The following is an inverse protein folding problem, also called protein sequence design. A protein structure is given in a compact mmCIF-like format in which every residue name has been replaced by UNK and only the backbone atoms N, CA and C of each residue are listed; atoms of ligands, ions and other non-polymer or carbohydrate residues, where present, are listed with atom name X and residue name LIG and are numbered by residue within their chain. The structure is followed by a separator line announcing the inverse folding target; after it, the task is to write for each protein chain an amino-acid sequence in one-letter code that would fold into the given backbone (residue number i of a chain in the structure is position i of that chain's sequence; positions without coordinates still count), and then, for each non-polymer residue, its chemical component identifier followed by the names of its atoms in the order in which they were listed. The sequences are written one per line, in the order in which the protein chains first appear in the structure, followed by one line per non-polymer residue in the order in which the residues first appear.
data_IF_722978184886
#
_entry.id   IF_722978184886
#
_cell.length_a   1.000
_cell.length_b   1.000
_cell.length_c   1.000
_cell.angle_alpha   90.00
_cell.angle_beta   90.00
_cell.angle_gamma   90.00
#
_symmetry.space_group_name_H-M   'P 1'
#
loop_
_entity.id
_entity.type
_entity.pdbx_description
1 polymer ?
#
# COMPACT_ATOMS: atom_id res chain seq x y z
N UNK A 1 -10.68 -4.97 -30.88
CA UNK A 1 -10.76 -5.85 -30.19
C UNK A 1 -11.96 -5.46 -28.74
N UNK A 2 -12.78 -6.62 -28.53
CA UNK A 2 -13.76 -6.59 -27.71
C UNK A 2 -13.06 -6.80 -26.55
N UNK A 3 -13.68 -5.55 -25.42
CA UNK A 3 -13.05 -5.85 -24.12
C UNK A 3 -13.47 -7.17 -23.22
N UNK A 4 -12.74 -7.72 -22.69
CA UNK A 4 -12.98 -9.03 -22.29
C UNK A 4 -13.95 -8.40 -20.96
N UNK A 5 -15.21 -9.40 -20.83
CA UNK A 5 -15.74 -9.52 -19.81
C UNK A 5 -16.59 -9.20 -18.58
N UNK A 6 -15.04 -9.64 -17.89
CA UNK A 6 -14.96 -8.85 -16.65
C UNK A 6 -14.84 -7.47 -16.57
N UNK A 7 -13.77 -6.79 -17.94
CA UNK A 7 -14.16 -5.33 -17.88
C UNK A 7 -15.24 -4.44 -18.09
N UNK A 8 -15.75 -5.29 -18.96
CA UNK A 8 -17.47 -4.99 -19.38
C UNK A 8 -18.14 -4.57 -17.75
N UNK A 9 -18.21 -5.71 -17.15
CA UNK A 9 -18.71 -5.47 -15.78
C UNK A 9 -18.69 -4.79 -14.74
N UNK A 10 -17.63 -4.60 -14.70
CA UNK A 10 -16.90 -3.69 -13.83
C UNK A 10 -17.02 -1.88 -14.04
N UNK A 11 -17.01 -2.03 -15.63
CA UNK A 11 -17.45 -0.55 -16.24
C UNK A 11 -19.08 -0.01 -15.83
N UNK A 12 -19.71 -1.46 -16.00
CA UNK A 12 -20.85 -0.89 -15.79
C UNK A 12 -21.76 -0.98 -14.09
N UNK A 13 -20.90 -1.59 -13.38
CA UNK A 13 -20.98 -1.20 -12.11
C UNK A 13 -20.31 0.24 -11.55
N UNK A 14 -19.11 0.74 -12.04
CA UNK A 14 -18.69 1.90 -12.16
C UNK A 14 -19.20 2.87 -12.37
N UNK A 15 -19.99 2.78 -14.23
CA UNK A 15 -20.73 3.61 -14.97
C UNK A 15 -21.94 3.67 -14.14
N UNK A 16 -22.62 2.93 -12.94
CA UNK A 16 -24.25 2.66 -12.83
C UNK A 16 -24.68 4.07 -12.99
N UNK A 17 -24.65 4.67 -12.72
CA UNK A 17 -24.77 6.17 -12.83
C UNK A 17 -25.05 6.73 -14.07
N UNK A 18 -25.27 6.36 -15.18
CA UNK A 18 -25.40 6.49 -16.31
C UNK A 18 -27.09 7.89 -16.95
N UNK A 19 -27.07 8.51 -15.50
CA UNK A 19 -27.79 9.82 -15.89
C UNK A 19 -26.91 11.12 -16.36
N UNK A 20 -25.90 11.04 -16.11
CA UNK A 20 -25.23 12.39 -17.18
C UNK A 20 -24.45 11.77 -18.09
N UNK A 21 -24.38 12.58 -19.22
CA UNK A 21 -23.31 12.32 -20.25
C UNK A 21 -21.79 13.44 -19.92
N UNK A 22 -20.79 12.69 -19.59
CA UNK A 22 -20.40 11.77 -19.65
C UNK A 22 -21.03 11.20 -18.46
N UNK A 23 -20.64 9.83 -17.95
CA UNK A 23 -21.21 8.74 -16.96
C UNK A 23 -20.07 9.41 -15.73
N UNK A 24 -21.07 9.54 -14.82
CA UNK A 24 -20.07 9.53 -13.53
C UNK A 24 -19.70 8.43 -13.13
N UNK A 25 -18.31 8.49 -12.82
CA UNK A 25 -17.51 6.83 -11.92
C UNK A 25 -18.07 7.05 -10.77
N UNK A 26 -19.10 6.36 -10.00
CA UNK A 26 -18.49 5.88 -8.80
C UNK A 26 -17.10 6.28 -8.16
N UNK A 27 -16.46 5.20 -8.51
CA UNK A 27 -15.08 4.98 -8.06
C UNK A 27 -14.48 6.83 -7.91
N UNK A 28 -14.69 7.69 -8.45
CA UNK A 28 -13.66 9.20 -8.47
C UNK A 28 -14.63 9.61 -7.25
N UNK A 29 -15.46 9.52 -7.16
CA UNK A 29 -16.55 10.57 -6.26
C UNK A 29 -16.31 9.55 -4.73
N UNK A 30 -16.54 8.51 -5.02
CA UNK A 30 -15.82 7.57 -3.90
C UNK A 30 -14.35 7.51 -3.67
N UNK A 31 -13.87 7.80 -4.00
CA UNK A 31 -12.52 8.09 -4.11
C UNK A 31 -12.21 9.78 -2.86
N UNK A 32 -13.17 10.52 -3.73
CA UNK A 32 -12.87 12.36 -2.95
C UNK A 32 -13.84 12.35 -2.02
N UNK A 33 -14.82 11.80 -1.89
CA UNK A 33 -15.29 11.71 -0.69
C UNK A 33 -14.45 11.14 0.65
N UNK A 34 -14.26 9.95 0.48
CA UNK A 34 -13.01 8.96 0.97
C UNK A 34 -12.12 9.16 1.40
N UNK A 35 -11.50 10.23 0.61
CA UNK A 35 -9.97 11.07 1.38
C UNK A 35 -10.43 12.26 1.75
N UNK A 36 -11.25 12.89 1.33
CA UNK A 36 -11.71 13.86 2.52
C UNK A 36 -11.80 13.70 3.84
N UNK A 37 -13.17 12.68 3.93
CA UNK A 37 -13.69 12.12 5.00
C UNK A 37 -12.37 11.85 6.20
N UNK A 38 -11.33 11.35 5.49
CA UNK A 38 -9.95 10.97 6.24
C UNK A 38 -9.31 12.07 6.59
N UNK A 39 -9.19 12.75 5.63
CA UNK A 39 -8.49 14.44 6.04
C UNK A 39 -9.65 15.19 7.30
N UNK A 40 -10.71 15.26 7.14
CA UNK A 40 -11.36 15.98 8.07
C UNK A 40 -11.35 14.83 9.30
N UNK A 41 -11.38 13.97 9.15
CA UNK A 41 -11.18 13.00 10.64
C UNK A 41 -9.93 13.09 11.08
N UNK A 42 -8.83 13.32 10.38
CA UNK A 42 -7.89 13.45 11.36
C UNK A 42 -7.69 15.14 11.89
N UNK A 43 -8.23 16.22 11.45
CA UNK A 43 -8.19 17.35 11.58
C UNK A 43 -9.34 17.14 12.91
N UNK A 44 -10.76 17.29 13.16
CA UNK A 44 -11.44 17.16 14.12
C UNK A 44 -11.21 16.21 15.32
N UNK A 45 -10.37 14.88 14.54
CA UNK A 45 -10.38 14.20 16.08
C UNK A 45 -9.10 14.66 16.42
N UNK A 46 -8.72 15.32 18.17
CA UNK A 46 -8.13 15.49 19.06
C UNK A 46 -7.12 14.77 18.98
N UNK A 47 -7.24 13.33 19.26
CA UNK A 47 -6.24 12.43 19.58
C UNK A 47 -5.34 11.92 18.50
N UNK A 48 -6.34 11.96 17.50
CA UNK A 48 -5.84 11.58 15.72
C UNK A 48 -4.47 12.78 15.74
N UNK A 49 -5.32 14.29 15.78
CA UNK A 49 -4.53 14.88 15.41
C UNK A 49 -3.30 15.64 16.19
N UNK A 50 -3.39 15.26 17.36
CA UNK A 50 -1.84 15.15 18.37
C UNK A 50 -0.86 13.96 18.03
N UNK A 51 -1.21 12.49 17.78
CA UNK A 51 0.00 12.08 16.69
C UNK A 51 0.39 12.58 15.09
N UNK A 52 -0.79 12.92 14.75
CA UNK A 52 -0.42 13.58 13.20
C UNK A 52 1.03 13.99 12.73
N UNK A 53 1.73 13.48 12.11
CA UNK A 53 3.02 14.83 11.55
C UNK A 53 2.43 15.07 10.30
N UNK A 54 3.19 16.11 10.00
CA UNK A 54 2.73 16.84 8.76
C UNK A 54 2.95 15.89 7.52
N UNK A 55 3.53 14.74 7.24
CA UNK A 55 3.71 13.49 6.56
C UNK A 55 2.21 12.28 6.58
N UNK A 56 1.51 13.08 7.46
CA UNK A 56 0.15 12.01 7.18
C UNK A 56 -1.03 13.17 6.67
N UNK A 57 -0.67 14.68 6.37
CA UNK A 57 -1.83 15.47 5.69
C UNK A 57 -0.88 15.23 4.17
N UNK A 58 0.02 15.27 4.32
CA UNK A 58 0.10 15.34 2.80
C UNK A 58 0.18 14.46 1.46
N UNK A 59 0.22 13.69 2.10
CA UNK A 59 -0.65 12.71 1.16
C UNK A 59 -2.25 12.78 0.61
N UNK A 60 -2.85 12.90 2.06
CA UNK A 60 -3.98 12.88 1.49
C UNK A 60 -4.36 14.25 1.06
N UNK A 61 -4.05 15.02 1.17
CA UNK A 61 -3.82 16.33 0.47
C UNK A 61 -3.39 16.25 -1.20
N UNK A 62 -2.74 15.37 -1.28
CA UNK A 62 -2.03 15.14 -3.03
C UNK A 62 -2.86 14.09 -3.46
N UNK A 63 -3.46 13.42 -2.73
CA UNK A 63 -4.50 11.81 -3.82
C UNK A 63 -5.74 12.83 -3.79
N UNK A 64 -6.27 13.76 -2.81
CA UNK A 64 -7.63 14.72 -2.73
C UNK A 64 -7.39 15.44 -4.08
N UNK A 65 -6.35 16.08 -4.01
CA UNK A 65 -6.14 17.24 -5.63
C UNK A 65 -5.85 16.13 -6.85
N UNK A 66 -5.56 14.95 -6.94
CA UNK A 66 -5.24 13.99 -7.88
C UNK A 66 -6.98 13.95 -8.49
N UNK A 67 -7.55 13.19 -7.30
CA UNK A 67 -8.85 13.27 -7.80
C UNK A 67 -9.49 14.12 -8.06
N UNK A 68 -9.56 15.34 -7.56
CA UNK A 68 -10.50 16.73 -8.02
C UNK A 68 -10.00 16.97 -9.16
N UNK A 69 -8.49 17.08 -10.07
CA UNK A 69 -8.54 17.57 -11.00
C UNK A 69 -8.50 16.97 -11.76
N UNK A 70 -8.57 15.00 -11.40
CA UNK A 70 -8.91 14.14 -12.51
C UNK A 70 -10.75 14.14 -12.84
N UNK A 71 -11.41 14.65 -11.51
CA UNK A 71 -12.94 14.95 -12.10
C UNK A 71 -12.87 16.00 -13.08
N UNK A 72 -12.07 17.39 -12.44
CA UNK A 72 -12.37 18.51 -13.22
C UNK A 72 -11.86 18.34 -14.57
N UNK A 73 -10.96 17.94 -14.96
CA UNK A 73 -10.65 17.42 -16.79
C UNK A 73 -11.70 16.51 -17.55
N UNK A 74 -12.35 15.75 -16.32
CA UNK A 74 -13.69 14.77 -17.06
C UNK A 74 -14.72 15.42 -17.33
N UNK A 75 -15.34 16.03 -16.71
CA UNK A 75 -16.88 16.69 -16.11
C UNK A 75 -16.65 18.15 -16.94
N UNK A 76 -15.45 18.87 -16.33
CA UNK A 76 -15.57 20.65 -16.50
C UNK A 76 -14.94 20.87 -17.69
N UNK A 77 -13.47 20.63 -18.07
CA UNK A 77 -12.37 21.26 -18.99
C UNK A 77 -12.56 19.94 -20.31
N UNK A 78 -13.36 19.14 -20.22
CA UNK A 78 -12.96 18.18 -21.20
C UNK A 78 -12.28 17.63 -21.97
N UNK A 79 -10.66 17.51 -21.32
CA UNK A 79 -9.96 17.23 -22.42
C UNK A 79 -9.22 16.48 -23.05
N UNK A 80 -8.92 16.61 -24.45
CA UNK A 80 -8.62 16.09 -25.03
C UNK A 80 -7.85 14.66 -24.68
N UNK A 81 -8.86 13.49 -24.92
CA UNK A 81 -8.02 11.93 -24.50
C UNK A 81 -7.37 11.83 -25.45
N UNK A 82 -7.35 11.55 -26.94
CA UNK A 82 -6.59 11.44 -28.27
C UNK A 82 -4.86 11.86 -27.65
N UNK A 83 -4.91 13.51 -27.32
CA UNK A 83 -3.60 14.36 -27.46
C UNK A 83 -3.07 13.51 -26.17
N UNK A 84 -3.77 13.45 -25.46
CA UNK A 84 -3.30 12.83 -23.52
C UNK A 84 -2.58 11.59 -23.70
N UNK A 85 -3.03 10.45 -24.99
CA UNK A 85 -2.93 9.21 -25.16
C UNK A 85 -1.48 9.41 -25.79
N UNK A 86 -1.56 10.33 -27.03
CA UNK A 86 0.33 10.44 -27.65
C UNK A 86 0.75 10.47 -26.59
N UNK A 87 0.42 11.67 -25.75
CA UNK A 87 1.80 11.98 -24.66
C UNK A 87 2.00 11.14 -24.23
N UNK A 88 1.09 10.01 -23.44
CA UNK A 88 1.85 9.30 -22.52
C UNK A 88 2.49 7.81 -23.55
N UNK A 89 2.01 7.67 -24.99
CA UNK A 89 2.93 6.32 -25.46
C UNK A 89 4.11 6.89 -25.66
N UNK A 90 4.42 8.26 -26.16
CA UNK A 90 5.47 8.82 -26.41
C UNK A 90 6.28 9.12 -25.55
N UNK A 91 6.04 9.01 -24.09
CA UNK A 91 6.67 8.85 -22.98
C UNK A 91 7.47 6.96 -22.44
N UNK A 92 5.72 6.44 -23.01
CA UNK A 92 6.02 5.05 -22.66
C UNK A 92 7.26 4.49 -23.86
N UNK A 93 7.14 4.77 -25.12
CA UNK A 93 8.06 4.04 -26.27
C UNK A 93 9.41 5.22 -26.09
N UNK A 94 9.82 6.12 -25.19
CA UNK A 94 10.94 7.05 -24.60
C UNK A 94 10.73 7.91 -26.84
N UNK A 95 9.62 8.46 -27.39
CA UNK A 95 9.71 8.89 -28.20
C UNK A 95 8.78 10.38 -27.92
N UNK A 96 9.26 11.40 -26.65
CA UNK A 96 8.11 12.14 -26.45
C UNK A 96 7.93 13.14 -27.35
N UNK A 97 6.69 13.44 -27.46
CA UNK A 97 5.85 14.27 -28.44
C UNK A 97 4.79 15.08 -27.32
N UNK A 98 4.59 16.14 -27.70
CA UNK A 98 3.82 17.06 -26.63
C UNK A 98 2.66 17.49 -27.88
N UNK A 99 1.70 17.04 -28.27
CA UNK A 99 0.52 17.31 -28.76
C UNK A 99 -0.04 18.63 -28.54
N UNK A 100 -0.54 19.81 -29.15
CA UNK A 100 -0.93 20.87 -28.69
C UNK A 100 -2.34 20.57 -28.22
N UNK A 101 -2.86 21.25 -27.52
CA UNK A 101 -4.54 21.40 -27.23
C UNK A 101 -5.01 20.94 -26.04
N UNK A 102 -4.07 20.26 -24.71
CA UNK A 102 -4.22 19.34 -23.95
C UNK A 102 -5.01 19.77 -22.75
N UNK A 103 -4.66 21.94 -22.75
CA UNK A 103 -5.43 22.52 -21.75
C UNK A 103 -4.13 22.38 -20.61
N UNK A 104 -4.18 24.02 -19.73
CA UNK A 104 -2.87 23.25 -18.42
C UNK A 104 -3.70 22.62 -17.31
N UNK A 105 -4.95 22.50 -17.08
CA UNK A 105 -5.10 21.38 -16.03
C UNK A 105 -4.45 19.81 -16.32
N UNK A 106 -4.75 19.70 -17.17
CA UNK A 106 -3.49 18.03 -17.53
C UNK A 106 -2.36 18.73 -16.89
N UNK A 107 -1.21 19.30 -17.75
CA UNK A 107 -0.54 19.82 -16.86
C UNK A 107 -0.33 19.65 -14.73
N UNK A 108 -1.21 20.03 -14.61
CA UNK A 108 -1.35 20.51 -12.79
C UNK A 108 -1.85 19.24 -12.52
N UNK A 109 -2.81 18.54 -13.15
CA UNK A 109 -2.67 16.83 -12.61
C UNK A 109 -1.63 16.05 -12.33
N UNK A 110 -0.96 16.11 -14.24
CA UNK A 110 -0.08 15.03 -14.63
C UNK A 110 1.29 15.71 -12.97
N UNK A 111 1.58 16.52 -12.96
CA UNK A 111 2.38 17.04 -11.86
C UNK A 111 2.15 16.90 -10.65
N UNK A 112 0.85 16.85 -10.09
CA UNK A 112 0.44 16.00 -8.82
C UNK A 112 1.09 14.91 -8.97
N UNK A 113 0.58 13.43 -9.92
CA UNK A 113 0.89 12.46 -10.18
C UNK A 113 2.11 12.45 -10.04
N UNK A 114 3.60 12.79 -10.80
CA UNK A 114 4.64 12.91 -10.56
C UNK A 114 5.30 13.33 -9.17
N UNK A 115 4.81 14.29 -8.55
CA UNK A 115 5.13 14.40 -7.33
C UNK A 115 4.25 13.10 -6.24
N UNK A 116 3.16 12.58 -6.53
CA UNK A 116 3.08 11.25 -5.53
C UNK A 116 3.81 10.00 -6.18
N UNK A 117 4.39 9.82 -6.87
CA UNK A 117 5.29 8.80 -7.75
C UNK A 117 6.23 9.09 -6.85
N UNK A 118 7.54 10.54 -6.93
CA UNK A 118 8.91 10.53 -6.42
C UNK A 118 8.43 10.34 -4.80
N UNK A 119 7.36 10.78 -4.29
CA UNK A 119 7.23 10.92 -2.54
C UNK A 119 6.95 9.34 -2.49
N UNK A 120 6.30 8.69 -3.18
CA UNK A 120 5.91 7.35 -2.76
C UNK A 120 7.01 6.33 -1.69
N UNK A 121 7.91 6.29 -2.41
CA UNK A 121 8.96 4.95 -1.81
C UNK A 121 9.18 5.69 -0.59
N UNK A 122 9.15 6.77 0.01
CA UNK A 122 9.40 7.76 1.23
C UNK A 122 8.58 7.73 2.41
N UNK A 123 7.15 7.61 1.85
CA UNK A 123 5.95 7.82 2.36
C UNK A 123 5.61 6.60 3.00
N UNK A 124 4.54 6.56 3.99
CA UNK A 124 3.56 6.06 4.59
C UNK A 124 2.39 5.36 3.66
N UNK A 125 2.54 5.39 2.08
CA UNK A 125 2.21 4.76 1.12
C UNK A 125 2.59 3.39 0.64
N UNK A 126 3.91 3.65 1.14
CA UNK A 126 4.55 1.62 1.20
C UNK A 126 4.01 0.97 1.70
N UNK A 127 3.02 1.12 2.65
CA UNK A 127 2.04 0.00 2.77
C UNK A 127 1.54 -0.54 1.98
N UNK A 128 1.56 -0.78 0.95
CA UNK A 128 0.70 -0.46 -0.51
C UNK A 128 1.13 -2.28 -0.71
N UNK A 129 2.05 -2.46 -1.54
CA UNK A 129 3.02 -3.61 -1.47
C UNK A 129 2.83 -4.09 -0.52
N UNK A 130 3.02 -4.18 0.80
CA UNK A 130 3.24 -4.68 2.16
C UNK A 130 1.76 -5.43 2.44
N UNK A 131 0.32 -5.13 1.58
CA UNK A 131 -0.78 -6.35 1.30
C UNK A 131 -0.30 -7.85 0.73
N UNK A 132 0.40 -7.39 0.04
CA UNK A 132 0.82 -8.98 -0.95
C UNK A 132 1.99 -9.74 0.00
N UNK A 133 2.59 -9.28 0.69
CA UNK A 133 3.65 -9.55 1.14
C UNK A 133 3.31 -10.05 2.83
N UNK A 134 2.27 -9.51 3.30
CA UNK A 134 1.90 -10.10 4.56
C UNK A 134 1.75 -11.16 5.13
N UNK A 135 2.23 -11.04 6.48
CA UNK A 135 2.74 -12.62 6.80
C UNK A 135 1.24 -13.42 7.59
N UNK A 136 0.35 -12.83 7.66
CA UNK A 136 -0.97 -13.48 7.99
C UNK A 136 -1.46 -14.32 6.65
N UNK A 137 -0.91 -13.84 5.74
CA UNK A 137 -1.89 -14.31 4.31
C UNK A 137 -0.34 -15.59 3.59
N UNK A 138 0.80 -15.39 3.56
CA UNK A 138 2.02 -16.04 3.36
C UNK A 138 2.30 -16.73 4.14
N UNK A 139 2.13 -16.87 5.50
CA UNK A 139 2.67 -17.53 6.35
C UNK A 139 1.20 -18.71 6.95
N UNK A 140 1.66 -19.97 6.67
CA UNK A 140 0.72 -20.89 7.51
C UNK A 140 -0.07 -20.91 8.83
N UNK A 141 1.01 -20.28 9.43
CA UNK A 141 0.68 -20.10 11.09
C UNK A 141 1.16 -21.47 11.72
N UNK A 142 1.27 -22.44 11.34
CA UNK A 142 0.94 -24.26 11.66
C UNK A 142 2.64 -24.15 12.94
N UNK A 143 3.21 -22.71 13.60
CA UNK A 143 4.33 -23.23 14.33
C UNK A 143 3.85 -24.52 15.57
N UNK A 144 2.45 -24.26 15.77
CA UNK A 144 1.95 -25.17 17.15
C UNK A 144 1.81 -26.67 16.57
N UNK A 145 1.56 -26.80 15.56
CA UNK A 145 1.18 -28.37 15.07
C UNK A 145 2.52 -28.94 14.07
N UNK A 146 2.73 -28.15 13.61
CA UNK A 146 4.78 -28.58 12.89
C UNK A 146 5.65 -27.99 13.51
N UNK A 147 7.01 -29.13 13.93
CA UNK A 147 7.90 -28.45 13.86
C UNK A 147 9.18 -28.07 12.59
N UNK A 148 8.72 -26.78 12.53
CA UNK A 148 9.86 -26.04 11.70
C UNK A 148 11.31 -25.93 11.58
N UNK A 149 12.08 -26.98 11.09
CA UNK A 149 13.03 -27.45 11.05
C UNK A 149 14.24 -26.51 9.76
N UNK A 150 14.51 -25.69 10.46
CA UNK A 150 15.56 -24.86 9.04
C UNK A 150 16.62 -25.21 8.64
N UNK A 151 16.47 -25.77 7.39
CA UNK A 151 17.38 -26.65 6.20
C UNK A 151 18.73 -26.43 6.33
N UNK A 152 18.80 -25.39 6.82
CA UNK A 152 20.43 -24.48 6.68
C UNK A 152 20.99 -24.79 8.32
N UNK A 153 20.53 -25.12 9.39
CA UNK A 153 21.20 -25.35 10.44
C UNK A 153 22.33 -26.44 10.61
N UNK A 154 23.26 -26.33 10.68
CA UNK A 154 24.47 -27.07 10.71
C UNK A 154 24.39 -27.89 12.03
N UNK A 155 24.74 -29.72 11.68
CA UNK A 155 24.85 -30.05 12.95
C UNK A 155 25.92 -29.83 14.26
N UNK A 156 24.76 -29.44 15.40
CA UNK A 156 25.22 -28.83 16.29
C UNK A 156 25.28 -29.51 17.15
N UNK A 157 26.10 -29.75 18.14
CA UNK A 157 26.33 -30.68 19.36
C UNK A 157 24.95 -30.63 20.42
N UNK A 158 24.52 -30.96 20.40
CA UNK A 158 23.12 -30.33 21.66
C UNK A 158 23.97 -31.25 23.17
N UNK A 159 23.81 -30.45 23.92
CA UNK A 159 24.14 -31.33 25.52
C UNK A 159 22.73 -31.25 25.96
N UNK A 160 22.96 -32.83 26.20
CA UNK A 160 21.47 -33.55 26.96
C UNK A 160 21.88 -32.30 29.00
N UNK A 161 20.51 -32.16 28.81
CA UNK A 161 20.59 -31.57 30.16
C UNK A 161 21.77 -32.85 31.15
N UNK A 162 21.35 -34.02 31.11
CA UNK A 162 22.42 -35.03 32.12
C UNK A 162 23.97 -34.90 31.82
N UNK A 163 24.04 -34.19 30.75
CA UNK A 163 25.59 -34.00 30.59
C UNK A 163 25.91 -32.58 31.09
N UNK A 164 24.91 -31.42 30.93
CA UNK A 164 25.00 -30.44 31.55
C UNK A 164 25.11 -30.50 33.20
N UNK A 165 24.04 -30.94 33.62
CA UNK A 165 24.27 -31.61 35.18
C UNK A 165 25.47 -31.96 35.55
N UNK A 166 25.95 -32.84 35.22
CA UNK A 166 26.99 -33.65 35.15
C UNK A 166 28.11 -32.50 34.95
N UNK A 167 28.32 -31.66 33.99
CA UNK A 167 29.58 -30.84 33.95
C UNK A 167 29.10 -29.21 35.41
N UNK A 168 28.59 -28.80 35.70
CA UNK A 168 27.64 -28.06 36.35
C UNK A 168 27.36 -28.05 37.31
N UNK A 169 26.96 -29.10 38.07
CA UNK A 169 26.26 -29.62 39.44
C UNK A 169 26.34 -29.09 40.61
N UNK A 170 27.50 -28.74 41.05
CA UNK A 170 28.47 -27.96 42.37
C UNK A 170 27.98 -26.52 41.87
N UNK A 171 28.09 -26.36 40.72
CA UNK A 171 27.52 -24.62 40.60
C UNK A 171 26.00 -24.19 40.54
N UNK A 172 25.27 -25.85 40.14
CA UNK A 172 23.92 -25.28 40.47
C UNK A 172 23.47 -25.11 41.84
N UNK A 173 24.24 -26.13 42.48
CA UNK A 173 23.99 -26.72 43.89
C UNK A 173 24.21 -25.31 44.81
N UNK A 174 25.72 -24.75 44.82
CA UNK A 174 25.55 -23.46 45.48
C UNK A 174 24.96 -22.03 44.72
N UNK A 175 24.06 -22.16 44.01
CA UNK A 175 23.70 -21.21 43.58
C UNK A 175 21.40 -21.30 43.41
N UNK A 176 21.66 -22.42 44.52
CA UNK A 176 20.04 -23.02 44.79
C UNK A 176 18.99 -23.60 43.79
N UNK A 177 19.83 -23.83 42.37
CA UNK A 177 18.85 -24.88 41.53
C UNK A 177 18.91 -25.89 41.69
N UNK A 178 17.69 -26.41 41.28
CA UNK A 178 17.29 -27.91 41.65
C UNK A 178 17.90 -28.52 40.91
N UNK A 179 18.57 -29.81 41.08
CA UNK A 179 19.54 -30.83 40.29
C UNK A 179 18.25 -32.26 40.60
N UNK A 180 18.53 -33.03 39.41
CA UNK A 180 18.13 -34.12 39.52
C UNK A 180 18.59 -35.70 40.01
N UNK A 181 20.09 -35.59 39.95
CA UNK A 181 21.16 -36.40 40.68
C UNK A 181 21.09 -36.05 41.87
N UNK A 182 20.59 -35.99 43.16
CA UNK A 182 21.39 -35.95 43.81
C UNK A 182 21.44 -37.13 44.65
N UNK A 183 23.09 -36.90 44.77
CA UNK A 183 23.67 -37.87 45.27
C UNK A 183 25.22 -38.19 44.11
#
# INVERSE_FOLDING_TARGET
EPVPMPFQLLEHVDGFFQFFTPAVYLSGVVLVVAAFYLLARRITNPTLRYISLAADYFPLLLILGIGISGILMRYVYKVDIIAVKQLALGLATFHPVVPAGIGPIFYVHLFLVCVLFAYFPFSKLMHAPGVFLSPSRNLTCNNRWVLHVNPWNYPVKFHHYDEYEDRFREAMIEADIPVEKES
#
